data_IF_877668974509
#
_entry.id   IF_877668974509
#
_cell.length_a   1.000
_cell.length_b   1.000
_cell.length_c   1.000
_cell.angle_alpha   90.00
_cell.angle_beta   90.00
_cell.angle_gamma   90.00
#
_symmetry.space_group_name_H-M   'P 1'
#
loop_
_entity.id
_entity.type
_entity.pdbx_description
1 polymer ?
#
# COMPACT_ATOMS: atom_id res chain seq x y z
N UNK A 1 -34.52 0.15 -9.70
CA UNK A 1 -35.54 1.67 -8.65
C UNK A 1 -33.92 0.95 -7.85
N UNK A 2 -32.56 1.35 -8.70
CA UNK A 2 -31.72 1.85 -7.70
C UNK A 2 -30.64 3.23 -7.92
N UNK A 3 -31.84 4.03 -8.58
CA UNK A 3 -31.05 5.37 -8.25
C UNK A 3 -31.73 6.57 -7.74
N UNK A 4 -31.70 5.51 -6.68
CA UNK A 4 -32.34 6.64 -5.33
C UNK A 4 -31.55 6.61 -4.18
N UNK A 5 -30.62 6.30 -3.48
CA UNK A 5 -29.75 6.48 -2.65
C UNK A 5 -28.14 6.66 -2.60
N UNK A 6 -27.78 7.73 -3.12
CA UNK A 6 -25.81 7.36 -3.46
C UNK A 6 -25.18 7.05 -2.50
N UNK A 7 -25.82 7.64 -1.13
CA UNK A 7 -25.29 7.14 0.59
C UNK A 7 -24.96 6.01 0.99
N UNK A 8 -25.80 4.52 0.44
CA UNK A 8 -26.31 3.48 0.38
C UNK A 8 -25.10 2.50 -0.61
N UNK A 9 -24.68 3.32 -1.27
CA UNK A 9 -23.96 3.04 -2.77
C UNK A 9 -22.53 3.53 -2.00
N UNK A 10 -22.15 4.69 -1.45
CA UNK A 10 -20.84 5.06 -0.77
C UNK A 10 -20.70 4.22 0.52
N UNK A 11 -21.66 4.24 1.32
CA UNK A 11 -21.41 3.18 2.49
C UNK A 11 -21.53 1.46 1.85
N UNK A 12 -21.83 0.77 0.81
CA UNK A 12 -21.79 -0.35 0.13
C UNK A 12 -20.09 -0.34 -0.06
N UNK A 13 -19.60 0.68 -0.79
CA UNK A 13 -18.47 0.95 -1.25
C UNK A 13 -17.18 1.00 -0.03
N UNK A 14 -17.54 1.76 0.89
CA UNK A 14 -16.54 1.90 2.25
C UNK A 14 -16.52 0.61 2.56
N UNK A 15 -17.61 -0.13 2.62
CA UNK A 15 -17.75 -1.69 3.42
C UNK A 15 -16.78 -2.49 2.43
N UNK A 16 -16.53 -2.25 0.95
CA UNK A 16 -16.47 -3.35 0.00
C UNK A 16 -14.95 -2.82 -0.15
N UNK A 17 -14.49 -1.67 -0.34
CA UNK A 17 -13.19 -0.92 -0.64
C UNK A 17 -12.34 -1.16 0.46
N UNK A 18 -12.31 -2.14 1.61
CA UNK A 18 -11.77 -1.86 3.00
C UNK A 18 -10.29 -2.23 2.56
N UNK A 19 -9.09 -1.36 2.43
CA UNK A 19 -8.09 -1.14 2.30
C UNK A 19 -8.06 -1.40 4.30
N UNK A 20 -7.75 -2.55 4.57
CA UNK A 20 -8.09 -2.81 5.87
C UNK A 20 -6.47 -1.75 6.76
N UNK A 21 -6.79 -1.13 6.51
CA UNK A 21 -5.33 -0.05 7.85
C UNK A 21 -6.31 0.14 8.98
N UNK A 22 -5.57 0.03 10.33
CA UNK A 22 -6.15 -0.34 10.85
C UNK A 22 -5.14 0.28 12.05
N UNK A 23 -5.50 0.79 12.95
CA UNK A 23 -4.15 1.34 14.22
C UNK A 23 -3.76 0.36 14.69
N UNK A 24 -2.71 0.23 15.12
CA UNK A 24 -1.60 -0.99 15.41
C UNK A 24 -2.13 -2.49 14.95
N UNK A 25 -2.38 -2.04 13.68
CA UNK A 25 -2.36 -3.37 12.85
C UNK A 25 -1.30 -4.48 13.30
N UNK A 26 -1.71 -5.85 13.41
CA UNK A 26 -0.47 -6.69 14.30
C UNK A 26 0.32 -6.42 15.23
N UNK A 27 -0.69 -6.44 16.37
CA UNK A 27 0.26 -5.72 17.89
C UNK A 27 1.48 -6.44 17.87
N UNK A 28 2.27 -7.57 17.77
CA UNK A 28 3.59 -8.28 17.70
C UNK A 28 4.87 -7.33 16.93
N UNK A 29 4.55 -6.90 15.91
CA UNK A 29 5.23 -6.39 15.11
C UNK A 29 5.46 -4.54 15.99
N UNK A 30 4.46 -3.79 16.45
CA UNK A 30 4.25 -2.55 17.31
C UNK A 30 5.08 -3.30 18.38
N UNK A 31 5.13 -4.21 18.94
CA UNK A 31 5.88 -4.84 20.45
C UNK A 31 7.49 -5.00 19.85
N UNK A 32 7.12 -5.19 18.89
CA UNK A 32 9.26 -5.38 18.05
C UNK A 32 9.35 -3.90 17.88
N UNK A 33 9.21 -3.17 17.36
CA UNK A 33 9.46 -1.50 17.25
C UNK A 33 9.59 -1.03 18.36
N UNK A 34 8.57 -1.31 19.42
CA UNK A 34 8.71 -0.67 20.88
C UNK A 34 10.35 -1.12 21.55
N UNK A 35 10.29 -2.52 21.17
CA UNK A 35 11.85 -2.91 21.69
C UNK A 35 13.20 -2.38 21.05
N UNK A 36 13.12 -2.32 19.52
CA UNK A 36 14.01 -1.44 18.59
C UNK A 36 14.24 -0.33 18.92
N UNK A 37 13.18 0.92 19.24
CA UNK A 37 12.97 1.92 19.53
C UNK A 37 13.55 2.27 20.97
N UNK A 38 13.43 0.82 22.04
CA UNK A 38 13.98 1.51 23.56
C UNK A 38 15.56 1.13 23.57
N UNK A 39 15.98 0.14 22.95
CA UNK A 39 17.46 -0.06 22.56
C UNK A 39 18.14 0.74 21.69
N UNK A 40 17.63 1.42 20.56
CA UNK A 40 18.38 2.51 20.24
C UNK A 40 19.09 3.76 21.08
N UNK A 41 19.74 4.46 20.96
CA UNK A 41 20.61 4.96 21.53
C UNK A 41 21.44 5.82 20.07
N UNK A 42 21.51 7.54 20.90
CA UNK A 42 22.17 8.71 19.96
C UNK A 42 21.58 9.23 18.87
N UNK A 43 22.45 8.81 17.54
CA UNK A 43 21.86 9.94 16.69
C UNK A 43 20.19 10.22 16.38
N UNK A 44 19.41 10.96 15.57
CA UNK A 44 18.37 10.81 14.97
C UNK A 44 17.96 9.53 14.93
N UNK A 45 16.50 8.62 14.46
CA UNK A 45 16.59 7.68 13.86
C UNK A 45 14.95 7.84 13.07
N UNK A 46 14.82 7.14 12.29
CA UNK A 46 13.55 7.06 11.21
C UNK A 46 12.83 5.54 11.25
N UNK A 47 11.54 5.78 11.27
CA UNK A 47 11.22 4.67 10.43
C UNK A 47 10.17 5.38 9.54
N UNK A 48 10.27 4.63 8.30
CA UNK A 48 9.50 4.62 6.98
C UNK A 48 8.39 3.28 7.00
N UNK A 49 7.02 4.05 7.14
CA UNK A 49 6.10 3.65 6.91
C UNK A 49 5.44 3.64 5.11
N UNK A 50 6.16 2.54 4.51
CA UNK A 50 6.17 2.74 2.95
C UNK A 50 5.03 1.85 2.32
N UNK A 51 3.77 2.85 1.99
CA UNK A 51 2.43 2.37 1.54
C UNK A 51 1.74 2.81 2.22
N UNK A 52 1.08 4.12 3.39
CA UNK A 52 0.55 4.38 4.72
C UNK A 52 -1.30 4.27 4.17
N UNK A 53 -1.25 4.25 2.86
CA UNK A 53 -2.90 4.16 2.84
C UNK A 53 -3.54 5.01 3.52
N UNK A 54 -4.25 4.94 4.39
CA UNK A 54 -5.65 6.35 4.87
C UNK A 54 -5.13 6.38 5.96
N UNK A 55 -3.13 6.54 6.78
CA UNK A 55 -2.73 7.36 7.74
C UNK A 55 -2.64 6.25 9.04
N UNK A 56 -3.56 5.50 8.85
CA UNK A 56 -3.58 4.73 10.58
C UNK A 56 -1.85 4.18 10.92
N UNK A 57 -1.43 3.76 10.09
CA UNK A 57 -0.52 3.13 10.26
C UNK A 57 0.70 3.88 10.80
N UNK A 58 1.18 5.07 9.67
CA UNK A 58 2.17 6.24 10.13
C UNK A 58 1.68 7.04 11.63
N UNK A 59 0.68 7.18 12.16
CA UNK A 59 -0.02 7.41 13.45
C UNK A 59 -0.14 6.41 14.49
N UNK A 60 0.19 5.14 13.88
CA UNK A 60 0.80 3.98 15.57
C UNK A 60 2.07 4.20 15.31
N UNK A 61 2.48 4.13 14.77
CA UNK A 61 4.41 4.21 14.85
C UNK A 61 4.24 5.53 15.87
N UNK A 62 4.30 6.68 15.08
CA UNK A 62 4.31 8.31 15.83
C UNK A 62 3.89 8.11 17.70
N UNK A 63 2.83 7.20 17.59
CA UNK A 63 2.34 6.94 19.21
C UNK A 63 3.08 6.26 19.93
N UNK A 64 3.48 5.11 18.86
CA UNK A 64 4.24 3.86 19.86
C UNK A 64 5.54 4.93 20.23
N UNK A 65 6.31 5.59 19.26
CA UNK A 65 7.40 6.73 19.66
C UNK A 65 7.32 7.40 21.02
N UNK A 66 6.35 8.01 20.94
CA UNK A 66 5.81 9.31 22.39
C UNK A 66 6.07 7.91 23.59
N UNK A 67 4.86 7.05 23.48
CA UNK A 67 5.17 5.87 24.55
C UNK A 67 6.22 5.43 24.67
N UNK A 68 7.45 5.40 24.10
CA UNK A 68 8.82 5.09 24.57
C UNK A 68 9.49 6.06 25.17
N UNK A 69 9.02 7.63 25.06
CA UNK A 69 10.03 8.86 25.26
C UNK A 69 11.13 8.59 24.77
N UNK A 70 10.92 8.46 23.18
CA UNK A 70 12.80 8.68 22.50
C UNK A 70 11.88 9.40 21.54
N UNK A 71 11.96 10.61 21.88
CA UNK A 71 11.59 11.78 20.75
C UNK A 71 12.56 11.78 19.39
N UNK A 72 13.67 11.50 19.76
CA UNK A 72 14.28 11.56 18.58
C UNK A 72 14.30 10.69 16.91
N UNK A 73 13.08 10.05 16.96
CA UNK A 73 12.68 9.10 16.62
C UNK A 73 11.43 9.97 15.89
N UNK A 74 11.67 9.75 14.46
CA UNK A 74 10.45 10.28 13.20
C UNK A 74 9.87 9.26 12.48
N UNK A 75 9.03 9.47 11.77
CA UNK A 75 8.20 8.64 10.98
C UNK A 75 8.51 9.34 9.79
N UNK A 76 8.78 8.29 8.43
CA UNK A 76 8.52 9.29 7.09
C UNK A 76 7.31 7.86 6.66
N UNK A 77 6.23 8.95 5.91
CA UNK A 77 5.30 8.32 5.65
C UNK A 77 5.01 8.48 4.05
N UNK A 78 5.13 7.13 3.07
CA UNK A 78 4.44 7.55 1.55
C UNK A 78 4.10 6.78 1.21
N UNK A 79 3.03 7.70 0.06
CA UNK A 79 1.95 6.60 -0.60
C UNK A 79 1.95 6.95 -2.12
N UNK A 80 2.14 6.04 -3.15
CA UNK A 80 1.73 6.85 -4.08
C UNK A 80 0.19 7.14 -4.96
N UNK A 81 -0.39 6.87 -3.56
CA UNK A 81 -1.82 7.97 -4.13
C UNK A 81 -1.84 9.10 -3.47
N UNK A 82 -1.97 10.05 -3.86
CA UNK A 82 -2.56 11.39 -3.85
C UNK A 82 -3.45 11.76 -2.91
N UNK A 83 -4.91 10.76 -2.95
CA UNK A 83 -5.39 10.53 -1.90
C UNK A 83 -5.49 10.39 -0.85
N UNK A 84 -4.41 9.25 -0.30
CA UNK A 84 -4.04 8.30 0.71
C UNK A 84 -3.35 8.98 1.42
N UNK A 85 -2.21 10.07 0.82
CA UNK A 85 -1.73 11.42 1.36
C UNK A 85 -2.27 12.35 2.10
N UNK A 86 -3.08 12.89 1.18
CA UNK A 86 -4.12 13.85 2.01
C UNK A 86 -5.32 13.78 2.84
N UNK A 87 -5.64 12.56 2.89
CA UNK A 87 -6.22 11.72 4.49
C UNK A 87 -5.36 11.61 5.12
N UNK A 88 -3.99 11.28 5.26
CA UNK A 88 -3.28 11.05 5.88
C UNK A 88 -2.41 12.41 6.89
N UNK A 89 -2.42 13.29 6.09
CA UNK A 89 -2.23 14.63 5.83
C UNK A 89 -3.69 15.52 6.96
N UNK A 90 -4.34 15.25 6.96
CA UNK A 90 -6.03 16.00 7.21
C UNK A 90 -6.22 15.20 8.38
N UNK A 91 -5.38 14.14 8.93
CA UNK A 91 -5.13 12.89 10.41
C UNK A 91 -6.85 12.98 10.72
N UNK A 92 -7.94 12.97 10.68
CA UNK A 92 -9.48 13.03 11.16
C UNK A 92 -9.80 11.26 10.46
N UNK A 93 -10.54 10.48 11.03
CA UNK A 93 -11.08 9.84 11.35
C UNK A 93 -12.37 9.55 12.33
N UNK A 94 -13.40 8.70 11.28
CA UNK A 94 -14.39 8.30 12.11
C UNK A 94 -14.51 7.15 13.46
N UNK A 95 -15.40 7.34 14.12
CA UNK A 95 -15.35 6.55 15.24
C UNK A 95 -15.10 4.86 15.06
N UNK A 96 -15.84 4.53 13.58
CA UNK A 96 -15.39 3.16 13.50
C UNK A 96 -14.51 2.59 13.15
N UNK A 97 -13.44 3.97 12.70
CA UNK A 97 -12.09 3.62 12.02
C UNK A 97 -10.88 3.47 12.72
N UNK A 98 -11.43 3.92 14.31
CA UNK A 98 -10.03 3.71 15.30
C UNK A 98 -10.23 2.38 16.33
N UNK A 99 -10.79 1.50 15.37
CA UNK A 99 -10.04 -0.11 15.32
C UNK A 99 -8.83 -0.14 15.93
N UNK A 100 -8.65 -0.58 17.25
CA UNK A 100 -7.06 -0.84 17.53
C UNK A 100 -6.64 -0.19 18.32
N UNK A 101 -6.91 0.98 18.58
CA UNK A 101 -6.95 2.09 19.74
C UNK A 101 -7.29 1.45 21.10
N UNK A 102 -6.75 1.71 22.34
CA UNK A 102 -7.50 1.06 22.97
C UNK A 102 -7.72 2.64 23.78
N UNK A 103 -8.86 2.55 25.31
CA UNK A 103 -9.42 3.93 25.57
C UNK A 103 -8.13 5.04 25.82
N UNK A 104 -7.02 4.66 26.66
CA UNK A 104 -5.85 5.33 26.62
C UNK A 104 -5.06 5.80 26.00
N UNK A 105 -4.74 5.30 24.54
CA UNK A 105 -4.61 5.75 23.70
C UNK A 105 -5.62 6.62 22.99
N UNK A 106 -7.00 6.83 22.98
CA UNK A 106 -7.91 7.72 22.32
C UNK A 106 -7.70 8.66 23.13
N UNK A 107 -8.11 8.55 24.57
CA UNK A 107 -8.06 9.43 25.41
C UNK A 107 -6.90 10.46 25.45
N UNK A 108 -5.48 9.88 24.93
CA UNK A 108 -4.36 10.65 24.97
C UNK A 108 -3.71 11.48 23.89
N UNK A 109 -4.31 10.43 22.33
CA UNK A 109 -3.44 10.95 21.02
C UNK A 109 -4.55 11.70 20.20
N UNK A 110 -6.24 11.65 20.68
CA UNK A 110 -7.29 12.24 19.79
C UNK A 110 -7.69 13.41 20.28
N UNK A 111 -8.02 14.03 19.83
CA UNK A 111 -9.04 15.33 20.24
C UNK A 111 -10.51 14.98 19.12
N UNK A 112 -11.25 15.06 20.44
CA UNK A 112 -12.87 15.03 19.21
C UNK A 112 -13.29 16.32 19.02
N UNK A 113 -13.66 16.16 17.61
CA UNK A 113 -14.41 16.58 16.73
C UNK A 113 -15.84 16.42 15.89
N UNK A 114 -16.52 17.49 15.74
CA UNK A 114 -17.46 16.89 15.09
C UNK A 114 -17.59 16.36 13.75
N UNK A 115 -18.23 15.58 13.88
CA UNK A 115 -18.13 14.10 12.88
C UNK A 115 -16.98 13.23 13.50
N UNK A 116 -16.16 12.93 14.19
CA UNK A 116 -14.87 12.35 14.65
C UNK A 116 -14.38 12.69 15.37
N UNK A 117 -12.93 12.26 15.13
CA UNK A 117 -11.91 12.58 15.86
C UNK A 117 -10.39 12.95 15.14
N UNK A 118 -9.95 13.82 15.52
CA UNK A 118 -8.66 14.15 14.43
C UNK A 118 -7.24 13.81 15.96
N UNK A 119 -5.80 13.29 14.98
CA UNK A 119 -5.05 13.23 15.53
C UNK A 119 -4.35 14.54 16.14
N UNK A 120 -4.16 14.11 17.38
CA UNK A 120 -3.45 14.94 18.17
C UNK A 120 -1.92 15.83 17.85
N UNK A 121 -2.26 17.16 17.41
CA UNK A 121 -1.06 17.87 16.74
C UNK A 121 0.34 17.88 17.43
N UNK A 122 0.53 17.55 18.61
CA UNK A 122 1.97 17.29 18.98
C UNK A 122 2.15 15.45 18.43
N UNK A 123 1.49 15.24 18.37
CA UNK A 123 1.70 13.51 17.59
C UNK A 123 1.88 13.93 16.00
N UNK A 124 1.05 14.38 15.88
CA UNK A 124 1.63 15.06 13.78
C UNK A 124 2.77 15.24 13.84
N UNK A 125 3.31 15.84 14.52
CA UNK A 125 5.11 16.44 14.41
C UNK A 125 5.59 15.47 13.97
N UNK A 126 5.63 14.19 14.72
CA UNK A 126 6.31 13.07 14.41
C UNK A 126 6.86 12.48 12.83
N UNK A 127 5.37 12.87 12.02
CA UNK A 127 5.08 12.39 10.66
C UNK A 127 5.42 13.47 9.73
N UNK A 128 6.66 12.75 8.96
CA UNK A 128 6.60 13.45 7.55
C UNK A 128 6.02 12.68 6.08
N UNK A 129 5.06 13.23 5.63
CA UNK A 129 4.37 12.91 4.51
C UNK A 129 4.88 13.32 3.19
N UNK A 130 5.20 12.23 2.05
CA UNK A 130 5.66 12.14 1.05
C UNK A 130 5.53 11.34 -0.54
N UNK A 131 5.39 11.59 -1.32
CA UNK A 131 5.13 10.72 -2.31
C UNK A 131 5.99 10.50 -2.66
N UNK A 132 5.63 8.95 -3.07
CA UNK A 132 6.91 7.46 -3.21
C UNK A 132 5.82 7.01 -4.10
N UNK A 133 6.79 6.85 -5.11
CA UNK A 133 6.18 5.10 -5.71
C UNK A 133 7.24 3.62 -5.68
N UNK A 134 6.97 3.06 -5.21
CA UNK A 134 7.92 1.96 -4.79
C UNK A 134 8.28 1.39 -5.90
N UNK A 135 7.04 1.25 -7.06
CA UNK A 135 7.41 0.31 -8.41
C UNK A 135 8.89 1.38 -9.33
N UNK A 136 9.03 2.76 -8.88
CA UNK A 136 9.94 3.78 -9.58
C UNK A 136 10.99 3.49 -9.30
N UNK A 137 12.73 3.40 -9.77
CA UNK A 137 13.45 3.39 -9.66
C UNK A 137 14.36 5.21 -9.25
N UNK A 138 13.44 5.88 -9.95
CA UNK A 138 14.23 7.24 -10.01
C UNK A 138 13.61 8.18 -8.55
N UNK A 139 12.90 7.67 -7.63
CA UNK A 139 12.55 8.38 -6.52
C UNK A 139 12.86 8.09 -5.46
N UNK A 140 13.56 6.94 -5.21
CA UNK A 140 14.27 6.39 -4.19
C UNK A 140 15.27 7.10 -3.63
N UNK A 141 15.77 7.77 -4.31
CA UNK A 141 17.39 9.00 -4.26
C UNK A 141 17.18 9.60 -3.02
N UNK A 142 15.54 9.91 -3.34
CA UNK A 142 15.20 11.17 -2.44
C UNK A 142 14.99 10.66 -0.53
N UNK A 143 15.10 9.53 -0.57
CA UNK A 143 14.76 9.51 0.80
C UNK A 143 15.50 9.46 1.43
N UNK A 144 15.90 9.37 3.15
CA UNK A 144 16.51 9.40 3.88
C UNK A 144 16.67 7.98 4.39
N UNK A 145 17.75 7.47 4.86
CA UNK A 145 18.19 6.06 4.93
C UNK A 145 17.08 5.91 6.34
N UNK A 146 16.83 4.67 6.57
CA UNK A 146 15.70 4.80 7.71
C UNK A 146 16.35 3.44 8.95
N UNK A 147 16.35 3.29 9.84
CA UNK A 147 16.31 2.35 10.86
C UNK A 147 15.65 1.00 10.60
N UNK A 148 14.25 1.74 10.72
CA UNK A 148 12.87 0.51 10.29
C UNK A 148 12.23 0.65 8.94
N UNK A 149 11.61 0.12 8.53
CA UNK A 149 10.64 -0.01 7.38
C UNK A 149 9.70 -0.82 7.68
N UNK A 150 8.39 -0.20 7.38
CA UNK A 150 7.38 -0.71 7.37
C UNK A 150 6.48 -1.18 5.91
N UNK A 151 7.13 -1.89 5.25
CA UNK A 151 5.87 -2.43 3.80
C UNK A 151 5.03 -3.44 3.74
N UNK A 152 4.29 -2.95 4.21
CA UNK A 152 3.04 -4.11 4.65
C UNK A 152 1.66 -3.43 3.59
N UNK A 153 1.42 -4.65 3.18
CA UNK A 153 0.27 -4.89 2.11
C UNK A 153 0.24 -4.54 1.20
N UNK A 154 1.53 -4.16 0.45
CA UNK A 154 1.73 -3.54 -0.25
C UNK A 154 2.73 -4.35 -1.70
N UNK A 155 3.35 -5.30 -1.20
CA UNK A 155 3.82 -6.08 -1.97
C UNK A 155 3.19 -7.30 -2.60
N UNK A 156 2.09 -7.35 -2.26
CA UNK A 156 0.82 -8.05 -2.80
C UNK A 156 -0.02 -8.01 -4.05
N UNK A 157 0.66 -6.58 -4.20
CA UNK A 157 -0.18 -5.66 -6.12
C UNK A 157 1.21 -5.78 -6.90
N UNK A 158 2.44 -6.23 -6.48
CA UNK A 158 3.29 -6.59 -7.44
C UNK A 158 3.31 -7.81 -8.09
N UNK A 159 4.56 -8.34 -9.29
CA UNK A 159 4.69 -9.69 -9.67
C UNK A 159 6.20 -9.83 -9.12
N UNK A 160 6.81 -11.12 -9.06
CA UNK A 160 7.78 -11.34 -8.77
C UNK A 160 8.69 -10.76 -8.69
N UNK A 161 9.25 -10.17 -10.27
CA UNK A 161 10.02 -9.64 -10.91
C UNK A 161 10.18 -8.17 -9.94
N UNK A 162 8.86 -7.92 -9.86
CA UNK A 162 8.79 -6.23 -9.93
C UNK A 162 9.07 -6.54 -7.69
N UNK A 163 8.61 -7.47 -7.19
CA UNK A 163 8.84 -7.50 -5.35
C UNK A 163 10.16 -7.51 -5.53
N UNK A 164 10.61 -8.17 -5.72
CA UNK A 164 12.27 -8.53 -5.89
C UNK A 164 13.14 -7.10 -6.17
N UNK A 165 12.76 -6.32 -7.39
CA UNK A 165 13.20 -5.43 -7.31
C UNK A 165 13.11 -4.18 -6.23
N UNK A 166 11.68 -3.95 -5.92
CA UNK A 166 11.30 -3.27 -5.00
C UNK A 166 12.33 -3.24 -3.42
N UNK A 167 11.93 -4.82 -3.07
CA UNK A 167 13.08 -5.45 -1.97
C UNK A 167 14.52 -4.60 -1.99
N UNK A 168 15.42 -4.73 -3.10
CA UNK A 168 16.54 -4.03 -3.66
C UNK A 168 16.16 -2.56 -3.06
N UNK A 169 15.40 -1.83 -3.80
CA UNK A 169 15.59 -0.92 -3.23
C UNK A 169 15.13 0.06 -1.93
N UNK A 170 14.22 -0.95 -1.26
CA UNK A 170 14.44 -1.18 -0.07
C UNK A 170 15.31 -0.51 0.86
N UNK A 171 16.26 -1.97 0.48
CA UNK A 171 17.65 -2.57 1.12
C UNK A 171 18.05 -1.46 0.85
N UNK A 172 18.70 -1.18 -0.30
CA UNK A 172 19.44 0.33 -0.29
C UNK A 172 18.84 1.78 0.81
N UNK A 173 17.30 1.71 0.75
CA UNK A 173 17.14 3.02 2.20
C UNK A 173 17.34 2.06 3.64
N UNK A 174 17.87 1.03 3.93
CA UNK A 174 17.47 0.52 5.29
C UNK A 174 19.10 0.58 6.13
N UNK A 175 19.46 1.01 7.01
CA UNK A 175 20.26 0.90 7.38
C UNK A 175 21.03 0.06 7.73
N UNK A 176 22.72 -0.60 7.56
CA UNK A 176 22.91 -1.44 7.99
C UNK A 176 22.54 -1.95 8.71
N UNK A 177 22.38 -3.60 9.63
CA UNK A 177 21.64 -3.51 10.78
C UNK A 177 20.32 -3.33 10.95
N UNK A 178 19.48 -2.63 10.25
CA UNK A 178 18.01 -2.21 10.14
C UNK A 178 17.26 -3.06 9.88
N UNK A 179 15.91 -2.87 10.11
CA UNK A 179 14.83 -3.54 10.16
C UNK A 179 13.84 -3.74 9.31
N UNK A 180 12.89 -4.13 8.47
CA UNK A 180 11.85 -4.34 7.16
C UNK A 180 10.96 -5.22 7.63
N UNK A 181 9.78 -4.95 8.02
CA UNK A 181 8.44 -5.52 8.68
C UNK A 181 7.86 -5.08 7.13
N UNK A 182 7.05 -6.68 6.83
CA UNK A 182 6.49 -6.93 5.79
C UNK A 182 4.77 -7.23 6.54
N UNK A 183 3.89 -7.72 5.50
CA UNK A 183 2.36 -7.77 6.44
C UNK A 183 2.45 -9.39 6.15
N UNK A 184 1.20 -9.87 6.48
CA UNK A 184 0.85 -11.32 6.87
C UNK A 184 0.77 -12.15 5.11
N UNK A 185 0.34 -11.54 4.07
CA UNK A 185 -0.31 -11.33 2.98
C UNK A 185 1.41 -11.44 2.11
N UNK A 186 2.36 -10.85 2.57
CA UNK A 186 3.22 -10.25 1.49
C UNK A 186 3.79 -11.28 1.32
N UNK A 187 4.82 -11.69 0.12
CA UNK A 187 5.54 -12.73 -0.06
C UNK A 187 7.11 -12.04 -0.32
N UNK A 188 7.50 -12.70 0.47
CA UNK A 188 9.05 -11.78 0.91
C UNK A 188 9.84 -12.09 -0.72
N UNK A 189 9.74 -13.15 -1.57
CA UNK A 189 10.64 -12.97 -2.67
C UNK A 189 11.84 -13.47 -2.36
N UNK A 190 13.10 -13.41 -3.24
CA UNK A 190 14.22 -13.52 -2.76
C UNK A 190 15.02 -12.98 -2.15
N UNK A 191 14.20 -12.20 -0.72
CA UNK A 191 14.46 -11.36 0.30
C UNK A 191 16.08 -12.21 0.77
N UNK A 192 17.09 -13.46 1.03
CA UNK A 192 17.53 -13.69 1.44
C UNK A 192 19.27 -12.99 1.05
N UNK A 193 19.14 -12.39 -0.38
CA UNK A 193 20.42 -11.90 -0.46
C UNK A 193 20.41 -10.38 0.35
N UNK A 194 19.70 -9.82 0.75
CA UNK A 194 19.60 -8.44 1.44
C UNK A 194 19.41 -8.57 3.33
N UNK A 195 18.42 -9.96 3.03
CA UNK A 195 17.95 -9.34 4.54
C UNK A 195 18.13 -10.76 5.40
N UNK A 196 18.30 -10.95 6.36
CA UNK A 196 18.19 -11.94 6.72
C UNK A 196 17.22 -11.91 7.73
N UNK A 197 16.08 -13.50 7.92
CA UNK A 197 14.50 -13.78 8.80
C UNK A 197 15.28 -13.48 10.08
N UNK A 198 14.87 -12.35 11.19
CA UNK A 198 14.85 -12.10 12.51
C UNK A 198 13.77 -12.68 13.24
N UNK A 199 13.62 -13.22 14.75
CA UNK A 199 12.51 -12.93 15.52
C UNK A 199 13.01 -11.76 16.87
N UNK A 200 11.68 -10.79 16.37
CA UNK A 200 12.01 -9.38 17.87
C UNK A 200 10.84 -9.63 18.25
N UNK A 201 10.92 -9.65 19.99
CA UNK A 201 9.63 -10.54 20.34
C UNK A 201 9.24 -11.19 19.73
N UNK A 202 8.04 -11.69 19.40
CA UNK A 202 7.20 -12.62 18.86
C UNK A 202 7.40 -12.28 17.15
N UNK A 203 7.64 -11.06 16.74
CA UNK A 203 7.25 -10.96 15.72
C UNK A 203 8.28 -11.53 14.62
N UNK A 204 8.15 -11.88 13.32
CA UNK A 204 9.13 -11.89 12.59
C UNK A 204 9.18 -10.75 11.85
N UNK A 205 10.64 -10.09 11.52
CA UNK A 205 11.17 -9.32 10.72
C UNK A 205 12.44 -9.65 9.69
N UNK A 206 12.60 -8.70 9.05
CA UNK A 206 14.23 -8.84 8.08
C UNK A 206 15.22 -8.09 8.59
N UNK A 207 16.13 -8.69 8.86
CA UNK A 207 17.39 -7.56 9.79
C UNK A 207 18.42 -7.34 8.00
N UNK A 208 18.62 -6.37 8.14
CA UNK A 208 19.34 -5.64 6.86
C UNK A 208 20.76 -5.94 7.09
N UNK A 209 21.25 -6.67 6.20
CA UNK A 209 22.85 -7.80 6.46
C UNK A 209 23.64 -6.25 6.34
N UNK A 210 25.26 -6.01 7.20
CA UNK A 210 25.58 -5.35 7.29
C UNK A 210 26.92 -5.73 6.60
N UNK A 211 27.56 -5.27 5.89
CA UNK A 211 28.24 -5.91 4.60
C UNK A 211 29.78 -5.48 4.85
N UNK A 212 30.52 -6.37 4.83
CA UNK A 212 31.53 -6.60 4.41
C UNK A 212 31.35 -7.38 3.14
N UNK A 213 30.40 -7.75 2.52
CA UNK A 213 30.47 -8.72 1.20
C UNK A 213 31.18 -8.08 -0.21
N UNK A 214 32.19 -8.87 -0.76
CA UNK A 214 32.87 -8.07 -1.71
C UNK A 214 31.51 -7.77 -2.81
N UNK A 215 31.83 -6.67 -3.32
CA UNK A 215 30.82 -6.47 -4.51
C UNK A 215 30.66 -7.44 -5.12
N UNK A 216 28.82 -8.03 -5.57
CA UNK A 216 29.02 -8.89 -6.30
C UNK A 216 28.92 -8.78 -7.92
N UNK A 217 29.87 -9.71 -8.40
CA UNK A 217 30.99 -9.44 -9.49
C UNK A 217 30.03 -7.98 -10.42
N UNK A 218 30.34 -7.57 -11.07
CA UNK A 218 29.49 -6.71 -11.76
C UNK A 218 29.05 -7.25 -12.81
N UNK A 219 27.78 -8.27 -13.00
CA UNK A 219 27.53 -8.35 -14.23
C UNK A 219 27.46 -7.46 -14.94
N UNK A 220 28.61 -7.00 -15.49
CA UNK A 220 28.35 -5.99 -16.76
C UNK A 220 26.68 -6.09 -16.96
N UNK A 221 25.81 -4.42 -16.99
CA UNK A 221 24.51 -4.64 -17.28
C UNK A 221 24.52 -4.24 -19.08
N UNK A 222 24.08 -5.53 -19.36
CA UNK A 222 23.96 -5.51 -21.06
C UNK A 222 23.14 -4.55 -21.27
N UNK A 223 23.34 -3.87 -22.12
CA UNK A 223 22.72 -2.86 -21.75
C UNK A 223 21.18 -3.05 -22.80
N UNK A 224 21.26 -4.26 -23.56
CA UNK A 224 20.13 -5.00 -23.97
C UNK A 224 19.33 -5.67 -23.10
N UNK A 225 19.15 -5.62 -21.97
CA UNK A 225 18.22 -6.37 -20.66
C UNK A 225 16.65 -5.18 -20.79
N UNK A 226 17.42 -3.97 -21.29
CA UNK A 226 15.90 -3.17 -20.94
C UNK A 226 14.77 -3.38 -21.85
N UNK A 227 14.36 -4.24 -21.56
CA UNK A 227 12.87 -5.06 -21.74
C UNK A 227 12.11 -3.26 -21.21
N UNK A 228 11.39 -2.50 -22.08
CA UNK A 228 10.85 -1.45 -22.16
C UNK A 228 9.47 -1.77 -20.61
N UNK A 229 10.21 -0.88 -19.78
CA UNK A 229 8.97 -0.99 -18.47
C UNK A 229 7.92 -1.02 -18.94
N UNK A 230 6.74 -1.60 -18.77
CA UNK A 230 5.31 -1.38 -19.49
C UNK A 230 4.84 -0.40 -18.31
N UNK A 231 4.79 0.70 -19.45
CA UNK A 231 4.24 1.79 -19.12
C UNK A 231 2.28 1.37 -19.03
N UNK A 232 1.59 2.48 -18.33
CA UNK A 232 0.10 1.98 -18.24
C UNK A 232 -0.81 1.42 -19.26
N UNK A 233 -0.66 1.89 -20.88
CA UNK A 233 -0.63 1.25 -21.89
C UNK A 233 -0.39 -0.20 -21.73
N UNK A 234 1.47 -0.52 -21.83
CA UNK A 234 1.66 -1.85 -21.61
C UNK A 234 0.77 -3.09 -21.06
N UNK A 235 1.04 -2.39 -19.69
CA UNK A 235 -0.22 -3.07 -19.19
C UNK A 235 -1.11 -3.54 -18.92
N UNK A 236 -2.28 -2.59 -19.58
CA UNK A 236 -3.49 -2.90 -20.24
C UNK A 236 -3.50 -3.55 -20.64
N UNK A 237 -2.85 -4.09 -22.44
CA UNK A 237 -2.50 -4.44 -23.13
C UNK A 237 -1.71 -6.02 -23.05
N UNK A 238 -1.24 -6.16 -21.89
CA UNK A 238 -0.32 -7.30 -21.03
C UNK A 238 -1.24 -8.56 -20.65
N UNK A 239 -2.71 -7.48 -20.12
CA UNK A 239 -3.83 -8.29 -18.76
C UNK A 239 -4.08 -8.53 -20.04
N UNK A 240 -5.00 -7.88 -21.28
CA UNK A 240 -5.62 -8.21 -22.00
C UNK A 240 -5.48 -9.33 -22.90
N UNK A 241 -3.94 -9.15 -23.25
CA UNK A 241 -3.67 -10.58 -23.82
C UNK A 241 -3.66 -11.63 -23.25
N UNK A 242 -2.83 -11.64 -21.86
CA UNK A 242 -3.16 -12.54 -20.73
C UNK A 242 -4.82 -13.31 -20.40
N UNK A 243 -5.37 -12.44 -20.50
CA UNK A 243 -6.93 -12.50 -20.16
C UNK A 243 -7.70 -13.53 -21.52
N UNK A 244 -7.13 -13.07 -22.54
CA UNK A 244 -8.07 -13.59 -23.94
C UNK A 244 -7.33 -15.11 -23.88
N UNK A 245 -5.71 -15.25 -23.95
CA UNK A 245 -5.17 -16.84 -23.80
C UNK A 245 -5.56 -17.58 -22.44
N UNK A 246 -6.09 -17.04 -21.52
CA UNK A 246 -6.83 -17.40 -20.59
C UNK A 246 -5.92 -18.17 -19.24
N UNK A 247 -4.71 -17.29 -19.59
CA UNK A 247 -3.43 -17.10 -18.30
C UNK A 247 -4.74 -16.06 -17.37
N UNK A 248 -5.02 -16.59 -16.71
CA UNK A 248 -5.70 -15.59 -15.49
C UNK A 248 -5.21 -15.03 -14.45
N UNK A 249 -4.24 -15.74 -14.29
CA UNK A 249 -2.59 -15.15 -13.03
C UNK A 249 -2.01 -14.22 -13.76
N UNK A 250 -1.37 -14.25 -14.89
CA UNK A 250 -0.92 -13.12 -15.78
C UNK A 250 -1.86 -11.81 -15.90
N UNK A 251 -3.12 -12.09 -16.56
CA UNK A 251 -4.47 -11.06 -16.41
C UNK A 251 -4.47 -10.19 -15.01
N UNK A 252 -4.25 -11.06 -13.81
CA UNK A 252 -4.62 -10.87 -12.76
C UNK A 252 -3.63 -9.75 -11.76
N UNK A 253 -2.83 -10.15 -12.74
CA UNK A 253 -1.01 -9.41 -12.12
C UNK A 253 -0.49 -8.47 -12.82
N UNK A 254 -1.17 -8.22 -14.12
CA UNK A 254 -0.85 -7.17 -15.27
C UNK A 254 -2.00 -5.90 -15.01
N UNK A 255 -3.33 -6.53 -14.76
CA UNK A 255 -4.38 -5.25 -14.31
C UNK A 255 -3.62 -5.05 -12.79
N UNK A 256 -3.52 -5.63 -11.87
CA UNK A 256 -3.54 -5.12 -10.66
C UNK A 256 -2.08 -4.44 -10.59
N UNK A 257 -1.21 -4.76 -11.66
CA UNK A 257 -0.36 -3.30 -11.35
C UNK A 257 -0.97 -2.26 -12.54
N UNK A 258 -1.59 -2.18 -13.16
CA UNK A 258 -1.66 -0.73 -13.67
C UNK A 258 -2.81 0.20 -12.68
N UNK A 259 -3.57 -0.66 -12.43
CA UNK A 259 -4.66 -0.17 -10.87
C UNK A 259 -3.34 0.44 -9.62
N UNK A 260 -1.70 -0.04 -9.72
CA UNK A 260 -1.14 0.65 -8.88
C UNK A 260 -0.79 1.79 -9.57
N UNK A 261 -0.36 1.69 -10.68
CA UNK A 261 0.03 3.14 -11.43
C UNK A 261 -0.83 4.02 -11.70
N UNK A 262 -2.02 3.90 -11.71
CA UNK A 262 -3.23 4.36 -11.67
C UNK A 262 -4.41 4.42 -11.09
N UNK A 263 -4.41 4.49 -9.72
CA UNK A 263 -6.04 4.32 -9.03
C UNK A 263 -7.39 4.72 -9.04
N UNK A 264 -7.17 5.41 -10.31
CA UNK A 264 -7.96 6.21 -10.82
C UNK A 264 -8.75 5.51 -12.17
N UNK A 265 -8.01 4.40 -12.65
CA UNK A 265 -7.97 3.91 -13.88
C UNK A 265 -9.54 2.80 -13.81
N UNK A 266 -10.26 3.16 -13.88
CA UNK A 266 -11.59 2.61 -13.57
C UNK A 266 -11.58 1.26 -14.16
N UNK A 267 -11.07 1.19 -15.48
CA UNK A 267 -11.38 0.10 -16.30
C UNK A 267 -10.13 -1.33 -16.22
N UNK A 268 -8.92 -0.62 -15.22
CA UNK A 268 -8.19 -1.90 -15.05
C UNK A 268 -8.77 -2.51 -13.74
N UNK A 269 -9.43 -1.46 -12.81
CA UNK A 269 -10.01 -2.67 -11.68
C UNK A 269 -11.44 -3.26 -12.31
N UNK A 270 -12.14 -3.28 -13.14
CA UNK A 270 -13.28 -3.69 -13.88
C UNK A 270 -12.67 -4.99 -14.70
N UNK A 271 -11.47 -4.73 -15.42
CA UNK A 271 -10.81 -5.73 -15.83
C UNK A 271 -10.16 -6.73 -14.85
N UNK A 272 -9.75 -6.07 -13.86
CA UNK A 272 -9.03 -7.03 -12.80
C UNK A 272 -10.32 -7.81 -12.10
N UNK A 273 -11.18 -7.42 -11.62
CA UNK A 273 -12.43 -8.03 -11.39
C UNK A 273 -13.08 -8.98 -11.94
N UNK A 274 -12.98 -8.59 -13.21
CA UNK A 274 -13.44 -10.15 -14.24
C UNK A 274 -12.59 -11.25 -14.01
N UNK A 275 -11.06 -10.88 -14.07
CA UNK A 275 -10.17 -11.65 -14.17
C UNK A 275 -9.74 -12.86 -12.96
N UNK A 276 -10.20 -11.49 -11.87
CA UNK A 276 -10.57 -12.82 -10.38
C UNK A 276 -11.93 -13.62 -10.11
N UNK A 277 -13.11 -13.00 -10.88
CA UNK A 277 -14.12 -13.94 -10.89
C UNK A 277 -14.00 -15.27 -11.70
N UNK A 278 -13.23 -14.82 -12.99
CA UNK A 278 -12.77 -16.49 -13.60
C UNK A 278 -11.56 -17.22 -12.80
N UNK A 279 -10.84 -16.59 -12.47
CA UNK A 279 -9.52 -17.16 -11.29
C UNK A 279 -10.67 -17.68 -10.33
N UNK A 280 -11.77 -18.05 -9.96
CA UNK A 280 -12.13 -18.29 -8.55
C UNK A 280 -12.44 -17.35 -7.50
N UNK A 281 -11.78 -15.81 -7.51
CA UNK A 281 -11.71 -15.60 -6.28
C UNK A 281 -13.29 -14.41 -6.26
N UNK A 282 -14.28 -14.58 -6.00
CA UNK A 282 -15.72 -13.90 -5.92
C UNK A 282 -15.68 -12.63 -5.34
N UNK A 283 -14.58 -13.23 -4.00
CA UNK A 283 -14.80 -11.97 -2.93
C UNK A 283 -13.43 -10.73 -3.79
N UNK A 284 -12.79 -11.46 -3.95
CA UNK A 284 -11.67 -10.02 -4.48
C UNK A 284 -12.02 -9.79 -5.90
N UNK A 285 -12.79 -10.28 -6.46
CA UNK A 285 -13.40 -9.77 -7.92
C UNK A 285 -14.84 -8.63 -7.45
N UNK A 286 -15.43 -8.53 -6.43
CA UNK A 286 -16.32 -7.78 -5.85
C UNK A 286 -15.45 -6.65 -5.54
N UNK A 287 -14.82 -7.07 -4.65
CA UNK A 287 -13.97 -5.37 -4.47
C UNK A 287 -13.20 -4.92 -5.67
N UNK A 288 -12.36 -5.37 -6.80
CA UNK A 288 -12.06 -4.99 -7.79
C UNK A 288 -12.81 -4.07 -8.46
N UNK A 289 -14.78 -4.83 -8.60
CA UNK A 289 -15.43 -4.10 -9.38
C UNK A 289 -16.16 -2.83 -8.35
N UNK A 290 -16.46 -2.79 -6.85
CA UNK A 290 -16.47 -1.33 -5.88
C UNK A 290 -15.31 -0.47 -6.47
N UNK A 291 -13.81 -0.85 -6.37
CA UNK A 291 -12.80 0.00 -6.60
C UNK A 291 -13.00 0.52 -8.35
N UNK A 292 -13.61 0.03 -9.26
CA UNK A 292 -13.78 0.13 -10.50
C UNK A 292 -15.20 1.50 -10.43
N UNK A 293 -15.95 1.19 -9.65
CA UNK A 293 -16.90 2.71 -9.47
C UNK A 293 -16.77 3.58 -8.97
N UNK A 294 -15.67 2.99 -7.72
CA UNK A 294 -14.99 4.43 -6.95
C UNK A 294 -14.46 5.60 -8.04
N UNK A 295 -13.43 4.72 -8.89
CA UNK A 295 -12.98 5.29 -10.04
C UNK A 295 -12.97 6.43 -10.85
N UNK A 296 -14.46 5.86 -10.79
CA UNK A 296 -15.32 6.37 -12.07
C UNK A 296 -15.60 7.89 -11.78
N UNK A 297 -15.96 7.97 -10.55
CA UNK A 297 -16.23 9.54 -9.63
C UNK A 297 -15.21 10.28 -9.31
N UNK A 298 -13.91 9.86 -9.84
CA UNK A 298 -13.04 11.00 -10.00
C UNK A 298 -13.16 11.54 -11.39
N UNK A 299 -12.50 13.05 -10.92
CA UNK A 299 -12.40 13.86 -12.29
C UNK A 299 -11.46 13.06 -13.52
N UNK A 300 -10.59 12.52 -13.56
CA UNK A 300 -9.28 11.48 -14.49
C UNK A 300 -10.45 10.09 -14.50
N UNK A 301 -11.03 9.82 -14.08
CA UNK A 301 -11.65 8.47 -14.49
C UNK A 301 -13.05 7.76 -15.78
N UNK A 302 -13.40 9.60 -15.90
CA UNK A 302 -13.92 9.74 -17.67
C UNK A 302 -13.24 9.74 -18.41
N UNK A 303 -11.71 9.85 -18.49
CA UNK A 303 -11.28 10.54 -19.80
C UNK A 303 -10.21 8.98 -20.20
N UNK A 304 -10.41 7.86 -19.37
CA UNK A 304 -9.56 7.09 -19.64
C UNK A 304 -10.26 6.03 -19.92
N UNK A 305 -11.15 5.63 -20.81
CA UNK A 305 -11.81 4.21 -21.24
C UNK A 305 -11.14 3.56 -22.30
N UNK A 306 -10.00 4.01 -22.84
CA UNK A 306 -8.87 3.93 -23.86
C UNK A 306 -8.68 2.27 -24.13
N UNK A 307 -9.05 1.24 -23.02
CA UNK A 307 -9.08 -0.11 -22.95
C UNK A 307 -10.25 -0.98 -23.04
N UNK A 308 -11.50 -0.58 -23.35
CA UNK A 308 -12.32 -0.98 -23.64
C UNK A 308 -12.74 -0.49 -25.35
N UNK A 309 -12.89 -0.93 -26.55
CA UNK A 309 -13.17 -1.10 -27.72
C UNK A 309 -14.68 -0.62 -27.48
N UNK A 310 -15.08 0.27 -27.87
CA UNK A 310 -16.67 0.92 -28.08
C UNK A 310 -17.21 0.57 -26.65
N UNK A 311 -17.12 0.46 -25.48
CA UNK A 311 -17.51 0.98 -24.28
C UNK A 311 -18.17 2.62 -23.89
N UNK A 312 -18.81 3.03 -23.62
CA UNK A 312 -19.18 3.99 -22.95
C UNK A 312 -19.04 4.37 -21.56
N UNK A 313 -18.58 5.36 -21.10
CA UNK A 313 -18.64 5.77 -19.47
C UNK A 313 -19.98 5.22 -19.06
N UNK A 314 -21.12 5.26 -19.12
CA UNK A 314 -22.42 4.67 -19.48
C UNK A 314 -22.27 3.15 -19.28
N UNK A 315 -21.98 2.64 -20.24
CA UNK A 315 -21.85 0.78 -20.12
C UNK A 315 -21.35 0.22 -19.00
N UNK A 316 -19.58 1.21 -19.04
CA UNK A 316 -19.58 0.47 -17.65
C UNK A 316 -19.52 0.45 -16.46
N UNK A 317 -20.69 1.77 -16.19
CA UNK A 317 -21.00 2.02 -14.64
C UNK A 317 -22.30 0.94 -14.69
N UNK A 318 -23.07 0.36 -15.98
CA UNK A 318 -24.09 -0.63 -15.96
C UNK A 318 -23.56 -2.12 -15.45
N UNK A 319 -22.09 -2.32 -16.37
CA UNK A 319 -21.67 -3.73 -16.23
C UNK A 319 -20.98 -3.90 -14.77
N UNK A 320 -20.28 -2.11 -14.02
CA UNK A 320 -20.11 -2.27 -12.18
C UNK A 320 -21.39 -2.82 -11.65
N UNK A 321 -22.03 -1.60 -12.26
CA UNK A 321 -24.04 -2.16 -11.26
C UNK A 321 -24.22 -3.70 -11.10
N UNK A 322 -24.35 -3.96 -12.31
CA UNK A 322 -25.04 -5.74 -12.68
C UNK A 322 -23.99 -6.53 -11.63
N UNK A 323 -22.35 -6.12 -11.89
CA UNK A 323 -21.68 -7.56 -10.98
C UNK A 323 -21.75 -7.14 -9.15
N UNK A 324 -22.18 -5.65 -9.02
CA UNK A 324 -22.33 -5.60 -7.34
C UNK A 324 -23.74 -6.47 -6.68
N UNK A 325 -25.17 -6.04 -8.10
CA UNK A 325 -26.27 -6.85 -7.23
C UNK A 325 -26.23 -8.39 -7.68
N UNK A 326 -25.82 -8.89 -8.68
CA UNK A 326 -25.78 -10.10 -8.88
C UNK A 326 -25.30 -10.83 -7.88
N UNK A 327 -24.59 -10.70 -6.45
CA UNK A 327 -23.98 -11.87 -5.50
C UNK A 327 -25.36 -11.59 -4.34
N UNK A 328 -26.33 -11.64 -4.68
CA UNK A 328 -27.49 -12.46 -3.51
C UNK A 328 -27.95 -14.13 -3.60
#
# INVERSE_FOLDING_TARGET
MLDSQPAAFDDLLDRVTVQHSAFFRDPAQFAALSDIVRKASGAPHTVWSAGCGNGQEPYSLAMLIDETGRHNWKVVATDVSFRALARTEIARYAAGELRGLSPERQSRYLTPIPGGYEIAQFIRRYVHITHHNLARADTASLMPKADVVFCRNVLMYFGREETEACIERIADRVAPGGYLFLGHSDSPGRMTRFFEPVRVADALCYRRLIASAPAAPTVGRRQDDLHPRPDLAGLMAEGDHAAASGDLRAAVRAFRQATYLNPNLAVAYFQLGAALELAGDPREARRSFAAAGLAMMSEDGAENLSGLEGYSQRDLARAIASKLTEAR
#
